data_IF_967223395140
#
_entry.id   IF_967223395140
#
_cell.length_a   1.000
_cell.length_b   1.000
_cell.length_c   1.000
_cell.angle_alpha   90.00
_cell.angle_beta   90.00
_cell.angle_gamma   90.00
#
_symmetry.space_group_name_H-M   'P 1'
#
loop_
_entity.id
_entity.type
_entity.pdbx_description
1 polymer ?
#
# COMPACT_ATOMS: atom_id res chain seq x y z
N UNK A 1 -0.11 -7.19 16.93
CA UNK A 1 0.53 -6.24 15.89
C UNK A 1 -0.04 -7.03 14.35
N UNK A 2 -0.60 -8.06 14.45
CA UNK A 2 -1.23 -9.11 12.97
C UNK A 2 -2.67 -8.25 12.94
N UNK A 3 -3.31 -7.89 13.97
CA UNK A 3 -4.91 -7.22 14.16
C UNK A 3 -4.81 -5.94 13.39
N UNK A 4 -3.22 -5.41 13.20
CA UNK A 4 -2.96 -4.12 12.98
C UNK A 4 -2.31 -4.07 11.52
N UNK A 5 -1.44 -4.84 11.36
CA UNK A 5 -0.95 -5.66 9.44
C UNK A 5 -2.16 -5.21 8.91
N UNK A 6 -3.51 -6.53 9.30
CA UNK A 6 -4.53 -6.64 8.91
C UNK A 6 -5.43 -5.24 8.25
N UNK A 7 -5.75 -4.70 9.06
CA UNK A 7 -6.21 -3.47 9.65
C UNK A 7 -5.68 -2.67 8.53
N UNK A 8 -4.43 -2.11 8.17
CA UNK A 8 -3.21 -1.32 7.53
C UNK A 8 -3.91 -2.02 5.71
N UNK A 9 -3.54 -3.29 5.73
CA UNK A 9 -3.82 -3.88 4.51
C UNK A 9 -5.35 -3.82 3.95
N UNK A 10 -5.90 -3.66 4.71
CA UNK A 10 -7.80 -3.81 4.86
C UNK A 10 -7.92 -2.12 4.14
N UNK A 11 -7.08 -1.03 4.67
CA UNK A 11 -7.06 0.21 4.37
C UNK A 11 -6.95 0.81 3.02
N UNK A 12 -5.76 0.27 3.15
CA UNK A 12 -4.99 0.49 1.46
C UNK A 12 -5.52 -0.63 0.26
N UNK A 13 -6.45 -1.43 0.88
CA UNK A 13 -7.29 -1.53 -0.47
C UNK A 13 -8.83 -0.93 -0.04
N UNK A 14 -9.29 -0.21 0.61
CA UNK A 14 -10.18 0.56 0.83
C UNK A 14 -9.71 1.98 -0.16
N UNK A 15 -8.93 2.50 0.40
CA UNK A 15 -8.36 3.65 -0.89
C UNK A 15 -8.08 3.41 -2.16
N UNK A 16 -7.57 2.69 -2.49
CA UNK A 16 -7.78 1.99 -4.28
C UNK A 16 -9.17 1.55 -4.51
N UNK A 17 -10.02 1.23 -4.08
CA UNK A 17 -11.00 1.14 -4.68
C UNK A 17 -12.23 2.24 -4.67
N UNK A 18 -12.07 3.36 -3.69
CA UNK A 18 -12.32 4.84 -3.69
C UNK A 18 -11.97 5.43 -4.70
N UNK A 19 -10.51 5.14 -5.39
CA UNK A 19 -9.52 5.57 -6.41
C UNK A 19 -10.07 5.69 -7.84
N UNK A 20 -10.36 4.07 -7.62
CA UNK A 20 -11.37 3.13 -9.11
C UNK A 20 -12.57 4.26 -8.83
N UNK A 21 -13.47 3.93 -8.20
CA UNK A 21 -14.70 4.58 -8.27
C UNK A 21 -14.83 5.80 -8.24
N UNK A 22 -13.87 6.58 -7.92
CA UNK A 22 -13.90 8.01 -8.76
C UNK A 22 -13.44 8.48 -9.60
N UNK A 23 -12.23 7.78 -10.11
CA UNK A 23 -12.01 7.74 -11.84
C UNK A 23 -12.96 7.31 -12.78
N UNK A 24 -14.04 6.05 -12.15
CA UNK A 24 -15.02 5.67 -12.98
C UNK A 24 -16.39 6.41 -12.85
N UNK A 25 -16.63 7.47 -11.71
CA UNK A 25 -17.54 7.88 -12.06
C UNK A 25 -17.32 9.46 -12.82
N UNK A 26 -17.89 9.66 -13.47
CA UNK A 26 -17.40 10.62 -14.47
C UNK A 26 -18.08 12.34 -14.09
N UNK A 27 -19.13 11.72 -12.82
CA UNK A 27 -19.74 13.25 -12.37
C UNK A 27 -19.39 13.76 -11.11
N UNK A 28 -18.02 13.10 -10.94
CA UNK A 28 -17.45 13.02 -9.57
C UNK A 28 -16.03 13.22 -9.55
N UNK A 29 -15.56 14.43 -8.71
CA UNK A 29 -14.19 14.41 -9.08
C UNK A 29 -13.36 13.40 -8.54
N UNK A 30 -12.12 13.09 -9.79
CA UNK A 30 -11.16 11.80 -8.88
C UNK A 30 -10.22 12.15 -8.13
N UNK A 31 -10.11 11.28 -7.38
CA UNK A 31 -9.38 12.11 -5.94
C UNK A 31 -7.77 12.28 -6.18
N UNK A 32 -6.92 13.73 -5.89
CA UNK A 32 -5.91 13.42 -6.04
C UNK A 32 -4.80 12.56 -6.18
N UNK A 33 -4.71 12.04 -7.26
CA UNK A 33 -3.51 11.14 -7.29
C UNK A 33 -2.16 10.78 -6.77
N UNK A 34 -1.70 12.25 -6.62
CA UNK A 34 -0.49 11.62 -6.34
C UNK A 34 -0.70 11.75 -4.77
N UNK A 35 -1.85 12.12 -4.03
CA UNK A 35 -2.03 11.95 -2.48
C UNK A 35 -2.19 10.31 -2.34
N UNK A 36 -3.31 9.67 -2.84
CA UNK A 36 -3.42 8.62 -3.27
C UNK A 36 -2.21 7.44 -3.37
N UNK A 37 -1.36 7.95 -4.46
CA UNK A 37 0.01 7.25 -4.56
C UNK A 37 1.12 7.23 -3.31
N UNK A 38 1.27 8.82 -2.66
CA UNK A 38 1.74 8.62 -1.74
C UNK A 38 1.13 7.91 -0.50
N UNK A 39 0.12 7.68 0.18
CA UNK A 39 -0.35 6.87 0.99
C UNK A 39 -0.40 5.74 1.10
N UNK A 40 -0.44 5.01 -0.41
CA UNK A 40 -0.24 3.58 -0.63
C UNK A 40 1.14 3.32 -0.61
N UNK A 41 2.12 4.09 -1.22
CA UNK A 41 3.31 3.86 -0.69
C UNK A 41 3.88 4.19 0.23
N UNK A 42 3.67 4.73 1.22
CA UNK A 42 3.88 4.42 2.90
C UNK A 42 3.30 3.53 4.03
N UNK A 43 2.15 3.43 3.17
CA UNK A 43 1.50 1.96 3.87
C UNK A 43 2.27 0.56 3.40
N UNK A 44 3.12 0.49 1.78
CA UNK A 44 3.44 -0.62 1.87
C UNK A 44 5.02 -0.26 2.47
N UNK A 45 5.64 0.42 2.88
CA UNK A 45 6.72 1.02 3.10
C UNK A 45 6.64 0.14 4.81
N UNK A 46 5.61 0.45 5.49
CA UNK A 46 5.33 -0.02 7.19
C UNK A 46 5.07 -1.18 6.69
N UNK A 47 4.21 -1.96 5.96
CA UNK A 47 4.13 -3.46 5.79
C UNK A 47 5.37 -4.26 6.01
N UNK A 48 6.45 -3.76 5.12
CA UNK A 48 7.51 -4.07 4.30
C UNK A 48 8.16 -4.21 6.08
N UNK A 49 7.80 -2.88 6.42
CA UNK A 49 9.03 -2.94 7.75
C UNK A 49 9.22 -3.60 9.04
N UNK A 50 7.39 -3.75 8.74
CA UNK A 50 6.91 -4.67 10.22
C UNK A 50 7.14 -5.91 10.16
N UNK A 51 7.26 -6.90 8.10
CA UNK A 51 7.19 -7.81 8.03
C UNK A 51 9.07 -8.20 8.15
N UNK A 52 9.62 -7.68 7.78
CA UNK A 52 11.47 -7.44 8.08
C UNK A 52 11.18 -7.79 9.38
N UNK A 53 10.89 -6.64 10.32
CA UNK A 53 10.95 -6.76 11.61
C UNK A 53 10.42 -8.40 12.57
N UNK A 54 9.87 -8.88 11.90
CA UNK A 54 9.31 -10.07 11.99
C UNK A 54 9.73 -11.35 11.84
N UNK A 55 10.56 -11.21 10.81
CA UNK A 55 11.41 -11.99 10.17
C UNK A 55 10.65 -12.95 9.17
N UNK A 56 9.33 -12.61 8.36
CA UNK A 56 9.25 -12.90 7.74
C UNK A 56 8.99 -12.45 6.11
N UNK A 57 9.77 -11.88 5.99
CA UNK A 57 10.86 -11.40 4.75
C UNK A 57 11.76 -11.66 4.98
N UNK A 58 12.30 -12.65 4.16
CA UNK A 58 13.63 -12.67 3.53
C UNK A 58 13.85 -11.63 2.54
N UNK A 59 14.69 -10.58 2.66
CA UNK A 59 15.17 -9.72 1.81
C UNK A 59 15.18 -10.23 0.27
N UNK A 60 15.10 -9.81 -0.82
CA UNK A 60 15.05 -10.34 -1.76
C UNK A 60 16.98 -9.84 -1.93
N UNK A 61 16.94 -11.25 -2.28
CA UNK A 61 18.43 -11.36 -2.56
C UNK A 61 18.68 -10.31 -3.58
N UNK A 62 19.31 -9.17 -3.47
CA UNK A 62 19.93 -8.09 -4.36
C UNK A 62 20.74 -9.35 -5.37
N UNK A 63 19.96 -9.16 -6.03
CA UNK A 63 20.38 -10.25 -7.63
C UNK A 63 21.39 -9.62 -7.79
N UNK A 64 22.65 -10.18 -7.80
CA UNK A 64 23.68 -9.77 -8.31
C UNK A 64 24.63 -9.85 -9.56
N UNK A 65 24.50 -8.29 -9.76
CA UNK A 65 24.73 -7.76 -10.97
C UNK A 65 26.62 -8.00 -10.98
N UNK A 66 26.34 -9.21 -11.87
CA UNK A 66 27.78 -9.57 -11.91
C UNK A 66 28.09 -9.52 -13.51
#
# INVERSE_FOLDING_TARGET
>A
LDAARRRLTGSLVELREADDTAAGEWWQPALPREAVLAAEQAGHRTLAATAKRRGLLVPAQENGAV
#
